data_IF_125139665213
#
_entry.id   IF_125139665213
#
_cell.length_a   1.000
_cell.length_b   1.000
_cell.length_c   1.000
_cell.angle_alpha   90.00
_cell.angle_beta   90.00
_cell.angle_gamma   90.00
#
_symmetry.space_group_name_H-M   'P 1'
#
loop_
_entity.id
_entity.type
_entity.pdbx_description
1 polymer ?
#
# COMPACT_ATOMS: atom_id res chain seq x y z
N UNK A 1 0.91 4.00 -13.95
CA UNK A 1 -0.33 3.25 -14.19
C UNK A 1 -1.10 3.44 -16.05
N UNK A 2 -1.57 2.20 -16.29
CA UNK A 2 -2.54 2.62 -17.58
C UNK A 2 -4.32 2.48 -17.55
N UNK A 3 -5.30 3.27 -17.12
CA UNK A 3 -6.47 3.15 -17.25
C UNK A 3 -6.89 2.06 -18.34
N UNK A 4 -7.23 1.02 -17.87
CA UNK A 4 -7.69 -0.54 -18.71
C UNK A 4 -9.04 0.30 -19.69
N UNK A 5 -9.96 1.43 -19.10
CA UNK A 5 -11.11 1.94 -20.12
C UNK A 5 -10.82 3.08 -20.98
N UNK A 6 -10.10 4.28 -20.69
CA UNK A 6 -9.50 5.44 -21.12
C UNK A 6 -7.97 5.06 -21.56
N UNK A 7 -7.46 3.93 -21.45
CA UNK A 7 -6.08 4.18 -22.16
C UNK A 7 -5.05 4.97 -21.64
N UNK A 8 -5.46 5.97 -20.73
CA UNK A 8 -4.67 7.21 -20.64
C UNK A 8 -3.60 6.56 -19.47
N UNK A 9 -2.40 7.25 -19.23
CA UNK A 9 -1.63 6.85 -18.06
C UNK A 9 -1.69 7.96 -17.10
N UNK A 10 -1.93 7.69 -15.99
CA UNK A 10 -1.64 8.48 -14.84
C UNK A 10 -1.01 8.03 -13.47
N UNK A 11 -0.48 8.86 -12.81
CA UNK A 11 0.45 8.57 -11.49
C UNK A 11 -0.30 8.00 -10.25
N UNK A 12 -0.32 6.90 -10.16
CA UNK A 12 -0.94 6.68 -8.13
C UNK A 12 -0.61 7.54 -7.16
N UNK A 13 -0.76 8.70 -6.91
CA UNK A 13 -0.65 9.71 -6.18
C UNK A 13 -1.26 9.38 -4.19
N UNK A 14 0.20 10.24 -3.36
CA UNK A 14 -0.61 9.94 -1.91
C UNK A 14 -2.54 10.11 -1.67
N UNK A 15 -2.75 11.13 -2.82
CA UNK A 15 -4.04 11.26 -2.43
C UNK A 15 -5.25 10.36 -2.78
N UNK A 16 -4.62 9.68 -4.06
CA UNK A 16 -5.50 8.81 -4.73
C UNK A 16 -5.28 7.46 -3.61
N UNK A 17 -4.49 7.13 -3.37
CA UNK A 17 -4.21 5.98 -2.41
C UNK A 17 -4.65 6.16 -1.31
N UNK A 18 -4.59 7.13 -0.32
CA UNK A 18 -5.60 7.25 0.95
C UNK A 18 -6.82 8.01 0.61
N UNK A 19 -7.52 8.23 -0.48
CA UNK A 19 -8.77 8.18 -0.73
C UNK A 19 -9.60 7.11 -0.88
N UNK A 20 -9.08 5.98 -0.83
CA UNK A 20 -9.49 4.76 -1.40
C UNK A 20 -8.59 3.36 -0.30
N UNK A 21 -9.51 3.64 0.77
CA UNK A 21 -9.34 2.61 2.17
C UNK A 21 -8.81 1.42 1.53
N UNK A 22 -9.89 0.57 0.73
CA UNK A 22 -9.58 -1.10 0.04
C UNK A 22 -9.35 -0.65 -1.03
N UNK A 23 -8.36 -0.08 -1.52
CA UNK A 23 -7.84 -0.28 -2.76
C UNK A 23 -8.46 0.11 -3.99
N UNK A 24 -9.55 0.66 -4.23
CA UNK A 24 -10.43 1.09 -5.46
C UNK A 24 -10.10 2.63 -5.04
N UNK A 25 -9.65 2.72 -6.36
CA UNK A 25 -9.49 4.29 -6.88
C UNK A 25 -9.73 4.18 -7.80
N UNK A 26 -10.42 6.11 -8.00
CA UNK A 26 -11.24 6.39 -9.61
C UNK A 26 -9.75 6.80 -10.15
N UNK A 27 -10.19 6.75 -11.48
CA UNK A 27 -9.03 7.31 -12.81
C UNK A 27 -9.55 8.76 -12.90
N UNK A 28 -8.67 9.49 -12.54
CA UNK A 28 -8.54 10.91 -12.98
C UNK A 28 -9.13 11.43 -14.06
N UNK A 29 -9.14 11.16 -15.37
CA UNK A 29 -9.32 11.46 -16.36
C UNK A 29 -10.98 10.87 -16.69
N UNK A 30 -10.89 9.53 -16.52
CA UNK A 30 -12.62 8.84 -17.03
C UNK A 30 -13.63 8.86 -15.74
N UNK A 31 -13.40 8.87 -14.33
CA UNK A 31 -13.24 8.67 -13.47
C UNK A 31 -14.00 6.86 -12.91
N UNK A 32 -13.56 5.97 -13.81
CA UNK A 32 -13.72 4.74 -13.95
C UNK A 32 -12.83 3.94 -12.46
N UNK A 33 -14.38 3.43 -11.77
CA UNK A 33 -13.41 2.62 -10.50
C UNK A 33 -12.49 1.78 -10.72
N UNK A 34 -11.77 1.64 -10.37
CA UNK A 34 -10.44 0.78 -10.85
C UNK A 34 -9.72 -0.16 -8.77
N UNK A 35 -9.80 -1.31 -9.07
CA UNK A 35 -9.13 -1.93 -8.26
C UNK A 35 -8.11 -2.31 -8.61
N UNK A 36 -7.04 -1.94 -7.38
CA UNK A 36 -5.52 -2.67 -7.30
C UNK A 36 -5.70 -4.21 -6.84
N UNK A 37 -5.36 -5.20 -7.67
CA UNK A 37 -4.78 -6.50 -7.37
C UNK A 37 -3.25 -6.30 -7.03
N UNK A 38 -2.91 -6.65 -6.07
CA UNK A 38 -1.87 -6.96 -5.10
C UNK A 38 -1.42 -8.48 -6.34
N UNK A 39 0.05 -8.54 -5.84
CA UNK A 39 0.54 -9.82 -6.45
C UNK A 39 0.85 -10.90 -5.31
N UNK A 40 0.83 -11.93 -5.90
CA UNK A 40 1.56 -12.91 -4.11
C UNK A 40 2.51 -12.30 -3.52
N UNK A 41 3.65 -11.80 -4.25
CA UNK A 41 4.99 -11.61 -3.88
C UNK A 41 5.12 -10.36 -3.07
N UNK A 42 4.11 -9.70 -3.31
CA UNK A 42 3.60 -8.39 -2.29
C UNK A 42 4.22 -8.62 -0.59
N UNK A 43 3.12 -9.59 -0.38
CA UNK A 43 3.43 -10.03 1.44
C UNK A 43 4.46 -10.03 2.14
N UNK A 44 5.40 -11.45 0.95
CA UNK A 44 6.52 -12.00 2.22
C UNK A 44 7.40 -10.61 1.27
N UNK A 45 7.36 -10.11 0.50
CA UNK A 45 8.48 -8.37 0.30
C UNK A 45 8.34 -7.88 1.91
N UNK A 46 6.87 -6.88 2.09
CA UNK A 46 6.48 -6.57 3.40
C UNK A 46 7.17 -7.13 4.65
N UNK A 47 6.79 -8.55 4.50
CA UNK A 47 7.40 -9.05 5.89
C UNK A 47 8.89 -8.66 5.99
N UNK A 48 9.60 -9.48 4.79
CA UNK A 48 10.92 -8.70 4.91
C UNK A 48 11.54 -7.82 5.10
N UNK A 49 10.85 -6.29 4.57
CA UNK A 49 11.18 -5.33 5.13
C UNK A 49 11.42 -4.58 6.31
N UNK A 50 9.80 -5.36 6.70
CA UNK A 50 9.65 -5.15 8.76
C UNK A 50 10.85 -5.78 9.01
N UNK A 51 10.83 -7.25 9.12
CA UNK A 51 11.59 -8.19 9.44
C UNK A 51 13.40 -7.31 9.83
N UNK A 52 13.31 -6.57 8.39
CA UNK A 52 15.05 -6.38 8.27
C UNK A 52 15.37 -4.87 8.81
N UNK A 53 13.99 -4.03 9.21
CA UNK A 53 14.27 -2.36 8.96
C UNK A 53 13.72 -2.47 10.62
N UNK A 54 12.52 -2.52 10.93
CA UNK A 54 11.76 -2.19 11.85
C UNK A 54 11.90 -2.86 12.71
N UNK A 55 12.31 -4.50 12.87
CA UNK A 55 12.30 -5.25 14.20
C UNK A 55 13.99 -4.87 14.75
N UNK A 56 15.10 -4.95 14.11
CA UNK A 56 16.20 -4.25 15.08
C UNK A 56 16.00 -2.82 15.68
N UNK A 57 15.83 -2.04 14.77
CA UNK A 57 15.39 -0.60 15.52
C UNK A 57 14.52 -0.33 16.95
N UNK A 58 13.58 -1.27 16.98
CA UNK A 58 12.50 -1.84 18.08
C UNK A 58 13.00 -2.29 19.13
N UNK A 59 13.88 -2.83 18.64
CA UNK A 59 14.95 -4.26 19.42
C UNK A 59 15.68 -3.09 20.41
N UNK A 60 16.45 -2.35 19.34
CA UNK A 60 17.55 -1.59 19.96
C UNK A 60 16.82 0.07 21.08
N UNK A 61 15.89 0.16 20.68
CA UNK A 61 15.13 0.62 21.29
C UNK A 61 14.30 0.74 22.70
N UNK A 62 13.76 -0.54 22.75
CA UNK A 62 13.68 -1.35 23.81
C UNK A 62 14.46 -1.41 25.23
N UNK A 63 15.81 -1.99 24.16
CA UNK A 63 16.60 -2.33 25.56
C UNK A 63 17.03 -0.98 26.22
N UNK A 64 17.33 0.30 25.59
CA UNK A 64 17.89 1.44 25.97
C UNK A 64 16.71 1.89 26.85
N UNK A 65 15.34 2.20 26.43
CA UNK A 65 14.62 3.24 26.52
C UNK A 65 13.24 2.40 27.45
N UNK A 66 13.43 1.35 27.60
CA UNK A 66 12.33 0.66 27.86
C UNK A 66 10.84 0.05 27.15
N UNK A 67 9.87 -0.51 27.33
CA UNK A 67 8.99 -0.97 26.80
C UNK A 67 8.29 -0.14 26.07
N UNK A 68 7.96 0.72 26.52
CA UNK A 68 6.79 2.20 26.22
C UNK A 68 7.63 2.83 25.04
N UNK A 69 8.86 3.32 24.69
CA UNK A 69 9.86 3.64 23.79
C UNK A 69 9.70 3.01 23.05
N UNK A 70 9.98 1.85 23.07
CA UNK A 70 10.70 0.63 22.13
C UNK A 70 9.13 0.43 21.37
N UNK A 71 7.82 0.45 21.80
CA UNK A 71 6.65 0.35 21.04
C UNK A 71 6.29 1.83 20.17
N UNK A 72 6.39 2.92 20.64
CA UNK A 72 6.04 3.70 20.13
C UNK A 72 7.04 4.25 19.27
N UNK A 73 8.28 3.58 19.01
CA UNK A 73 9.41 3.80 18.26
C UNK A 73 9.17 2.65 17.08
N UNK A 74 8.92 1.85 17.44
CA UNK A 74 8.48 0.69 16.00
C UNK A 74 7.35 0.94 15.11
N UNK A 75 6.05 1.50 16.37
CA UNK A 75 4.81 1.76 15.01
C UNK A 75 5.43 3.20 14.09
N UNK A 76 5.89 4.03 14.96
CA UNK A 76 6.23 4.89 14.20
C UNK A 76 7.14 4.73 13.10
N UNK A 77 7.98 3.53 12.85
CA UNK A 77 9.10 3.94 11.81
C UNK A 77 8.49 2.74 11.04
N UNK A 78 7.60 1.44 11.51
CA UNK A 78 6.18 0.97 10.45
C UNK A 78 5.52 2.10 10.18
N UNK A 79 5.04 3.22 10.13
CA UNK A 79 4.33 3.48 9.63
C UNK A 79 5.21 4.74 8.34
N UNK A 80 6.15 5.02 9.01
CA UNK A 80 7.03 5.96 7.92
C UNK A 80 7.73 4.81 7.00
N UNK A 81 8.16 3.79 7.02
CA UNK A 81 9.19 2.88 6.11
C UNK A 81 7.60 1.74 5.38
N UNK A 82 6.61 1.42 5.97
CA UNK A 82 6.16 0.79 5.33
C UNK A 82 5.06 1.31 4.18
N UNK A 83 4.36 2.42 4.68
CA UNK A 83 3.78 3.29 3.72
C UNK A 83 3.92 3.74 2.53
N UNK A 84 5.36 4.55 2.33
CA UNK A 84 6.01 4.70 1.36
C UNK A 84 6.54 3.41 0.14
N UNK A 85 6.76 2.31 1.09
CA UNK A 85 6.94 1.33 0.61
C UNK A 85 6.15 0.83 -0.20
N UNK A 86 4.72 0.33 0.70
CA UNK A 86 3.72 0.08 0.08
C UNK A 86 3.33 0.87 -1.07
N UNK A 87 3.16 2.03 -0.97
CA UNK A 87 3.15 3.01 -2.38
C UNK A 87 3.68 2.70 -3.52
N UNK A 88 4.98 2.60 -3.24
CA UNK A 88 6.11 2.02 -4.22
C UNK A 88 5.96 0.75 -4.99
N UNK A 89 5.82 -0.37 -4.16
CA UNK A 89 5.25 -1.94 -4.41
C UNK A 89 4.09 -1.90 -5.41
N UNK A 90 2.64 -1.05 -4.74
CA UNK A 90 1.55 -0.85 -5.61
C UNK A 90 2.37 -0.27 -6.66
N UNK A 91 3.06 0.95 -7.04
CA UNK A 91 3.44 1.48 -8.15
C UNK A 91 3.41 0.42 -9.02
N UNK A 92 4.98 -0.41 -8.89
CA UNK A 92 5.32 -0.88 -9.70
C UNK A 92 4.68 -2.90 -9.79
N UNK A 93 3.69 -3.28 -8.87
CA UNK A 93 2.97 -4.17 -9.56
C UNK A 93 1.74 -4.27 -9.40
N UNK A 94 0.70 -2.80 -8.99
CA UNK A 94 -0.63 -3.23 -9.32
C UNK A 94 -0.64 -3.13 -10.91
N UNK A 95 -1.61 -4.21 -11.68
CA UNK A 95 -2.16 -4.39 -12.86
C UNK A 95 -3.84 -3.32 -12.25
N UNK A 96 -4.36 -2.47 -12.58
CA UNK A 96 -5.17 -1.98 -12.29
C UNK A 96 -6.66 -2.70 -13.11
N UNK A 97 -7.39 -3.19 -12.70
CA UNK A 97 -8.45 -3.70 -12.99
C UNK A 97 -9.42 -3.25 -12.45
N UNK A 98 -10.29 -3.31 -13.88
CA UNK A 98 -12.20 -2.83 -13.94
C UNK A 98 -12.88 -3.67 -12.26
N UNK A 99 -12.87 -2.86 -11.72
CA UNK A 99 -14.27 -3.06 -10.76
C UNK A 99 -15.34 -3.71 -11.45
N UNK A 100 -15.35 -4.83 -11.89
CA UNK A 100 -16.48 -5.80 -12.33
C UNK A 100 -17.59 -5.43 -11.17
N UNK A 101 -18.59 -4.25 -11.52
CA UNK A 101 -19.75 -4.50 -10.34
C UNK A 101 -20.42 -6.16 -10.79
N UNK A 102 -20.25 -6.42 -9.72
CA UNK A 102 -21.27 -8.03 -10.07
C UNK A 102 -22.30 -7.70 -9.73
N UNK A 103 -23.30 -7.41 -10.82
CA UNK A 103 -24.40 -7.54 -11.12
C UNK A 103 -24.89 -8.91 -10.80
N UNK A 104 -25.84 -9.48 -9.49
CA UNK A 104 -26.53 -10.27 -9.59
C UNK A 104 -27.84 -9.13 -8.86
N UNK A 105 -29.23 -9.22 -9.79
CA UNK A 105 -29.50 -10.11 -10.70
C UNK A 105 -29.82 -10.84 -10.32
N UNK A 106 -30.14 -11.15 -8.96
CA UNK A 106 -31.15 -12.80 -8.26
C UNK A 106 -31.57 -12.21 -7.26
#
# INVERSE_FOLDING_TARGET
MKCPHCNEKFELSLALYFGAPFGCFECPHCQAPLKGKHRLFYWPTILLVIIATVGPVTYYCYERFGFTVGMISGVLLALIVVLPLDIVMERKFSIPQMRQNKKSDE
#
